data_IF_799119292978
#
_entry.id   IF_799119292978
#
_cell.length_a   1.000
_cell.length_b   1.000
_cell.length_c   1.000
_cell.angle_alpha   90.00
_cell.angle_beta   90.00
_cell.angle_gamma   90.00
#
_symmetry.space_group_name_H-M   'P 1'
#
loop_
_entity.id
_entity.type
_entity.pdbx_description
1 polymer ?
#
# COMPACT_ATOMS: atom_id res chain seq x y z
N UNK A 1 -36.60 -12.22 -31.10
CA UNK A 1 -35.99 -11.42 -30.01
C UNK A 1 -35.70 -11.89 -29.24
N UNK A 2 -34.48 -11.94 -28.59
CA UNK A 2 -34.02 -12.69 -27.60
C UNK A 2 -34.13 -12.37 -26.64
N UNK A 3 -34.81 -13.31 -25.69
CA UNK A 3 -35.97 -13.66 -24.83
C UNK A 3 -35.33 -12.79 -23.35
N UNK A 4 -35.68 -11.88 -22.19
CA UNK A 4 -34.86 -11.35 -21.48
C UNK A 4 -33.49 -12.25 -20.42
N UNK A 5 -34.73 -13.67 -20.21
CA UNK A 5 -33.47 -14.83 -20.01
C UNK A 5 -31.88 -14.53 -20.46
N UNK A 6 -32.06 -14.79 -21.83
CA UNK A 6 -30.99 -14.74 -22.56
C UNK A 6 -29.77 -13.63 -22.42
N UNK A 7 -30.85 -12.45 -22.62
CA UNK A 7 -29.88 -11.06 -22.59
C UNK A 7 -29.27 -10.76 -20.74
N UNK A 8 -29.80 -11.56 -19.79
CA UNK A 8 -29.30 -11.04 -18.53
C UNK A 8 -28.20 -12.30 -18.48
N UNK A 9 -28.19 -13.42 -19.41
CA UNK A 9 -27.16 -14.17 -19.18
C UNK A 9 -25.94 -14.11 -19.95
N UNK A 10 -26.47 -13.35 -20.83
CA UNK A 10 -25.08 -12.97 -21.76
C UNK A 10 -24.40 -11.54 -20.98
N UNK A 11 -25.36 -10.89 -20.42
CA UNK A 11 -24.94 -9.46 -19.34
C UNK A 11 -23.91 -10.17 -18.71
N UNK A 12 -24.39 -11.16 -17.68
CA UNK A 12 -23.82 -11.23 -16.23
C UNK A 12 -22.44 -12.26 -16.97
N UNK A 13 -22.02 -12.64 -18.01
CA UNK A 13 -21.21 -13.43 -19.04
C UNK A 13 -20.09 -12.51 -18.90
N UNK A 14 -20.44 -11.37 -19.83
CA UNK A 14 -19.59 -10.37 -20.12
C UNK A 14 -19.15 -9.28 -19.38
N UNK A 15 -19.93 -8.74 -18.41
CA UNK A 15 -19.79 -8.21 -16.94
C UNK A 15 -19.16 -8.94 -16.48
N UNK A 16 -19.22 -10.33 -15.56
CA UNK A 16 -18.26 -11.06 -15.05
C UNK A 16 -16.88 -11.31 -15.81
N UNK A 17 -16.91 -11.14 -17.28
CA UNK A 17 -15.60 -11.39 -17.96
C UNK A 17 -14.64 -10.49 -17.54
N UNK A 18 -15.12 -9.27 -18.09
CA UNK A 18 -14.42 -7.64 -17.85
C UNK A 18 -13.79 -7.18 -16.89
N UNK A 19 -14.98 -7.40 -15.94
CA UNK A 19 -14.67 -7.21 -14.46
C UNK A 19 -13.33 -8.25 -13.89
N UNK A 20 -13.80 -9.68 -14.23
CA UNK A 20 -12.65 -10.85 -13.45
C UNK A 20 -11.31 -10.26 -14.53
N UNK A 21 -11.21 -9.59 -15.67
CA UNK A 21 -9.69 -9.45 -16.01
C UNK A 21 -9.54 -8.45 -15.22
N UNK A 22 -9.86 -7.21 -15.23
CA UNK A 22 -9.48 -6.47 -14.34
C UNK A 22 -9.07 -6.91 -13.07
N UNK A 23 -10.14 -7.37 -11.97
CA UNK A 23 -9.14 -7.86 -10.95
C UNK A 23 -8.37 -8.46 -11.07
N UNK A 24 -7.92 -9.52 -11.75
CA UNK A 24 -7.26 -10.39 -11.91
C UNK A 24 -5.83 -9.55 -12.23
N UNK A 25 -5.46 -8.32 -13.33
CA UNK A 25 -4.65 -8.05 -13.34
C UNK A 25 -4.51 -7.02 -11.64
N UNK A 26 -5.39 -6.63 -11.67
CA UNK A 26 -5.20 -6.25 -9.74
C UNK A 26 -4.18 -6.85 -9.02
N UNK A 27 -4.64 -8.06 -9.08
CA UNK A 27 -4.72 -8.79 -8.42
C UNK A 27 -2.84 -9.49 -8.43
N UNK A 28 -2.79 -10.00 -10.14
CA UNK A 28 -1.43 -10.24 -10.19
C UNK A 28 -0.64 -8.88 -9.87
N UNK A 29 -0.66 -7.67 -10.07
CA UNK A 29 -0.09 -6.82 -9.98
C UNK A 29 0.34 -6.21 -8.21
N UNK A 30 -0.49 -6.87 -7.62
CA UNK A 30 -0.93 -6.96 -6.34
C UNK A 30 0.12 -8.27 -5.78
N UNK A 31 0.15 -9.09 -5.96
CA UNK A 31 1.07 -9.78 -6.22
C UNK A 31 2.52 -9.74 -6.11
N UNK A 32 2.69 -9.21 -7.29
CA UNK A 32 4.13 -8.43 -7.91
C UNK A 32 4.75 -7.58 -6.62
N UNK A 33 4.22 -6.87 -5.60
CA UNK A 33 4.26 -5.99 -5.13
C UNK A 33 4.42 -6.54 -3.64
N UNK A 34 4.53 -7.39 -3.48
CA UNK A 34 5.12 -8.62 -2.22
C UNK A 34 6.65 -8.23 -2.76
N UNK A 35 7.09 -8.29 -3.68
CA UNK A 35 8.78 -8.14 -4.12
C UNK A 35 9.17 -6.85 -4.30
N UNK A 36 8.42 -5.56 -3.77
CA UNK A 36 8.47 -4.88 -3.87
C UNK A 36 9.87 -3.90 -4.00
N UNK A 37 10.65 -4.42 -2.74
CA UNK A 37 11.45 -4.02 -2.43
C UNK A 37 12.94 -4.83 -3.23
N UNK A 38 13.28 -5.76 -3.22
CA UNK A 38 14.12 -6.96 -4.29
C UNK A 38 14.07 -6.30 -5.84
N UNK A 39 12.70 -6.03 -6.59
CA UNK A 39 12.94 -5.56 -7.64
C UNK A 39 13.18 -4.12 -7.48
N UNK A 40 12.84 -3.24 -6.40
CA UNK A 40 13.63 -1.90 -6.88
C UNK A 40 14.98 -1.90 -6.62
N UNK A 41 15.73 -2.88 -5.86
CA UNK A 41 17.06 -3.41 -6.07
C UNK A 41 17.70 -4.32 -6.81
N UNK A 42 17.02 -5.01 -7.82
CA UNK A 42 17.25 -5.82 -9.09
C UNK A 42 17.44 -4.26 -9.62
N UNK A 43 16.75 -3.16 -9.76
CA UNK A 43 16.45 -2.42 -10.64
C UNK A 43 17.65 -0.97 -10.56
N UNK A 44 18.34 -1.57 -9.22
CA UNK A 44 19.77 -0.83 -8.63
C UNK A 44 20.79 -0.98 -8.65
N UNK A 45 20.94 -1.81 -9.27
CA UNK A 45 22.56 -2.48 -9.33
C UNK A 45 23.50 -1.97 -9.19
N UNK A 46 23.75 -0.17 -9.17
CA UNK A 46 24.85 0.38 -8.15
C UNK A 46 24.86 0.58 -7.32
N UNK A 47 23.47 0.33 -6.18
CA UNK A 47 23.39 0.87 -5.31
C UNK A 47 23.85 -0.54 -4.14
N UNK A 48 24.88 -0.66 -3.91
CA UNK A 48 25.68 -1.76 -2.86
C UNK A 48 25.12 -2.09 -1.34
N UNK A 49 25.00 -3.75 -1.23
CA UNK A 49 24.61 -4.16 0.24
C UNK A 49 23.78 -3.76 1.02
N UNK A 50 22.98 -4.67 1.73
CA UNK A 50 22.06 -4.05 3.29
C UNK A 50 22.84 -3.26 3.76
N UNK A 51 22.29 -2.30 4.65
CA UNK A 51 23.09 -1.33 5.38
C UNK A 51 22.58 -1.91 6.97
N UNK A 52 23.50 -1.99 7.27
CA UNK A 52 23.47 -2.70 9.16
C UNK A 52 22.25 -1.28 9.68
N UNK A 53 21.23 -1.66 10.15
CA UNK A 53 20.09 -0.76 10.76
C UNK A 53 20.55 -0.01 11.49
N UNK A 54 21.63 0.14 12.62
CA UNK A 54 22.38 1.33 13.36
C UNK A 54 23.31 2.04 12.38
N UNK A 55 24.35 1.99 11.66
CA UNK A 55 24.98 2.43 10.88
C UNK A 55 24.02 3.41 10.02
N UNK A 56 23.08 3.00 9.58
CA UNK A 56 22.25 3.33 8.19
C UNK A 56 21.40 4.41 9.21
N UNK A 57 21.38 4.15 10.56
CA UNK A 57 20.50 5.12 10.91
C UNK A 57 21.43 6.52 11.64
N UNK A 58 22.37 6.22 11.90
CA UNK A 58 23.70 6.90 12.37
C UNK A 58 23.99 7.95 11.26
N UNK A 59 24.14 7.13 9.96
CA UNK A 59 24.36 7.71 8.75
C UNK A 59 23.14 9.27 8.54
N UNK A 60 22.43 8.55 8.33
CA UNK A 60 20.69 9.46 8.65
C UNK A 60 21.10 10.43 9.22
N UNK A 61 21.39 10.52 10.52
CA UNK A 61 21.02 11.49 11.45
C UNK A 61 22.25 12.61 10.99
N UNK A 62 23.78 12.09 10.83
CA UNK A 62 24.86 12.93 10.32
C UNK A 62 24.28 13.64 9.54
N UNK A 63 24.04 13.03 7.84
CA UNK A 63 23.90 13.42 6.85
C UNK A 63 22.74 14.94 6.70
N UNK A 64 21.39 14.32 7.97
CA UNK A 64 20.60 15.62 8.14
C UNK A 64 20.68 16.77 9.29
N UNK A 65 21.53 16.74 10.11
CA UNK A 65 22.45 17.31 10.54
C UNK A 65 23.44 18.68 10.14
N UNK A 66 23.95 18.09 8.84
CA UNK A 66 24.53 18.52 7.91
C UNK A 66 23.46 19.70 6.68
N UNK A 67 22.42 19.14 6.53
CA UNK A 67 21.82 19.29 5.27
C UNK A 67 20.58 20.70 5.46
N UNK A 68 20.10 19.61 6.37
CA UNK A 68 18.71 20.73 7.17
C UNK A 68 18.73 20.43 8.97
N UNK A 69 19.60 21.20 9.16
CA UNK A 69 19.80 21.49 11.00
C UNK A 69 18.41 22.39 11.28
N UNK A 70 17.79 23.21 10.53
CA UNK A 70 16.69 23.99 11.02
C UNK A 70 15.35 23.46 10.51
N UNK A 71 15.56 22.13 10.53
CA UNK A 71 13.98 22.07 9.72
C UNK A 71 13.26 21.57 11.37
N UNK A 72 11.79 21.80 10.46
CA UNK A 72 10.93 21.42 11.82
C UNK A 72 10.98 19.58 12.21
N UNK A 73 11.04 18.75 11.63
CA UNK A 73 10.78 17.75 11.67
C UNK A 73 11.67 16.93 10.77
N UNK A 74 12.16 15.80 11.24
CA UNK A 74 12.69 14.65 10.55
C UNK A 74 12.11 13.43 10.81
N UNK A 75 12.05 12.72 9.85
CA UNK A 75 11.51 11.23 9.49
C UNK A 75 12.51 10.70 8.79
N UNK A 76 13.17 9.77 9.73
CA UNK A 76 14.09 8.50 9.11
C UNK A 76 13.14 7.05 9.28
N UNK A 77 13.25 6.68 7.85
CA UNK A 77 13.25 5.07 7.79
C UNK A 77 14.07 4.36 8.38
N UNK A 78 13.71 3.53 9.15
CA UNK A 78 14.95 2.91 9.23
C UNK A 78 14.80 1.49 8.35
N UNK A 79 16.08 0.91 7.84
CA UNK A 79 16.39 0.18 6.90
C UNK A 79 15.81 -1.48 6.95
N UNK A 80 14.78 -2.25 6.45
CA UNK A 80 15.07 -3.40 6.60
C UNK A 80 15.91 -4.56 5.89
N UNK A 81 15.94 -5.57 5.81
CA UNK A 81 17.00 -6.41 5.86
C UNK A 81 17.02 -6.28 4.16
N UNK A 82 15.47 -6.28 3.20
CA UNK A 82 15.79 -5.95 1.94
C UNK A 82 16.34 -4.51 1.07
N UNK A 83 16.61 -3.36 2.10
CA UNK A 83 16.41 -2.19 1.69
C UNK A 83 18.17 -1.87 1.89
N UNK A 84 18.26 -0.82 1.40
CA UNK A 84 19.80 -0.62 0.50
C UNK A 84 20.53 0.85 1.51
N UNK A 85 19.58 1.30 2.28
CA UNK A 85 20.01 2.63 2.65
C UNK A 85 18.62 3.30 3.50
N UNK A 86 18.84 4.29 4.47
CA UNK A 86 17.85 4.85 5.22
C UNK A 86 17.11 5.86 4.11
N UNK A 87 15.93 5.58 4.12
CA UNK A 87 14.82 6.44 3.20
C UNK A 87 14.53 7.70 4.57
N UNK A 88 14.70 9.14 3.94
CA UNK A 88 14.77 10.44 4.89
C UNK A 88 13.78 11.46 3.96
N UNK A 89 12.75 12.18 5.00
CA UNK A 89 12.42 13.08 4.53
C UNK A 89 12.08 14.18 5.62
N UNK A 90 12.14 15.27 5.40
CA UNK A 90 12.31 16.25 6.36
C UNK A 90 11.50 17.44 5.93
N UNK A 91 10.52 17.74 6.91
CA UNK A 91 9.93 19.19 7.19
C UNK A 91 10.49 20.64 7.16
N UNK A 92 10.68 21.36 6.42
CA UNK A 92 11.30 22.88 6.43
C UNK A 92 10.37 23.07 7.35
N UNK A 93 10.67 24.22 7.65
CA UNK A 93 10.27 25.44 8.89
C UNK A 93 9.75 25.86 8.02
N UNK A 94 8.28 26.74 8.61
CA UNK A 94 7.54 27.72 7.72
C UNK A 94 8.09 29.02 7.57
N UNK A 95 8.84 29.26 6.26
CA UNK A 95 9.10 30.69 6.23
C UNK A 95 8.00 31.74 6.05
N UNK A 96 7.76 32.92 6.74
CA UNK A 96 6.57 33.55 6.34
C UNK A 96 6.86 34.29 4.94
N UNK A 97 6.26 34.13 4.19
CA UNK A 97 6.26 34.69 2.75
C UNK A 97 6.79 33.66 1.76
N UNK A 98 6.92 32.69 2.10
CA UNK A 98 6.97 31.77 0.81
C UNK A 98 5.57 31.12 0.23
N UNK A 99 5.44 31.65 -0.93
CA UNK A 99 4.27 31.79 -2.06
C UNK A 99 3.84 30.10 -2.50
N UNK A 100 4.59 29.06 -2.12
CA UNK A 100 4.85 27.66 -2.38
C UNK A 100 5.77 27.00 -1.49
N UNK A 101 4.61 25.67 -0.87
CA UNK A 101 5.65 24.80 -0.19
C UNK A 101 6.45 23.85 -1.41
N UNK A 102 7.53 23.77 -0.77
CA UNK A 102 9.02 23.07 -1.08
C UNK A 102 8.05 21.55 -1.62
N UNK A 103 8.19 21.46 -3.10
CA UNK A 103 7.79 19.27 -3.30
C UNK A 103 8.64 19.17 -2.42
N UNK A 104 7.42 17.57 -2.27
CA UNK A 104 8.20 16.48 -1.14
C UNK A 104 9.46 16.18 -2.06
N UNK A 105 10.00 16.22 -3.20
CA UNK A 105 10.94 15.75 -4.18
C UNK A 105 11.70 16.19 -3.69
N UNK A 106 11.58 17.59 -2.75
CA UNK A 106 13.23 18.47 -2.50
C UNK A 106 13.48 18.61 -1.21
N UNK A 107 13.10 17.60 -0.44
CA UNK A 107 13.43 17.52 1.18
C UNK A 107 12.82 15.84 1.71
N UNK A 108 13.74 15.10 0.29
CA UNK A 108 13.91 13.75 0.28
C UNK A 108 15.36 13.14 0.30
N UNK A 109 16.03 12.28 1.00
CA UNK A 109 16.88 11.54 0.23
C UNK A 109 16.61 10.24 0.70
N UNK A 110 17.44 9.32 0.15
CA UNK A 110 18.26 8.24 0.23
C UNK A 110 19.77 7.94 0.97
N UNK A 111 19.76 7.68 1.91
CA UNK A 111 21.39 7.74 2.41
C UNK A 111 21.67 6.61 2.91
N UNK A 112 23.22 6.24 2.11
CA UNK A 112 24.11 4.85 2.80
C UNK A 112 24.34 4.96 4.13
N UNK A 113 24.88 4.02 4.54
CA UNK A 113 25.53 3.70 5.96
C UNK A 113 26.32 4.63 6.56
N UNK A 114 27.38 5.42 5.90
CA UNK A 114 28.03 6.31 5.83
C UNK A 114 27.55 7.88 6.37
N UNK A 115 26.33 7.51 5.29
CA UNK A 115 25.46 9.18 5.52
C UNK A 115 25.94 9.93 4.40
N UNK A 116 26.32 9.29 3.11
CA UNK A 116 26.28 10.01 1.82
C UNK A 116 25.09 9.72 1.14
N UNK A 117 24.46 10.67 0.34
CA UNK A 117 23.36 10.19 -0.51
C UNK A 117 23.57 9.66 -1.52
N UNK A 118 22.42 8.31 -1.62
CA UNK A 118 22.94 7.38 -3.10
C UNK A 118 22.12 7.81 -3.80
N UNK A 119 22.72 8.13 -5.19
CA UNK A 119 22.20 8.75 -6.21
C UNK A 119 21.97 7.18 -7.03
N UNK A 120 20.71 7.02 -7.26
CA UNK A 120 20.21 5.60 -8.20
C UNK A 120 19.51 6.51 -9.32
N UNK A 121 19.82 5.46 -10.32
CA UNK A 121 18.54 6.04 -11.89
C UNK A 121 17.25 6.15 -11.56
N UNK A 122 16.59 6.77 -12.01
CA UNK A 122 15.44 6.59 -11.97
C UNK A 122 14.38 5.86 -12.68
N UNK A 123 13.90 4.86 -11.57
CA UNK A 123 12.91 3.69 -11.75
C UNK A 123 11.76 3.82 -10.94
N UNK A 124 11.22 3.07 -11.44
CA UNK A 124 9.78 3.04 -10.53
C UNK A 124 9.76 1.78 -9.84
N UNK A 125 10.68 0.62 -10.64
CA UNK A 125 11.12 -0.51 -10.07
C UNK A 125 9.35 -1.44 -9.54
N UNK A 126 9.51 -1.71 -7.98
CA UNK A 126 8.51 -2.61 -7.18
C UNK A 126 7.63 -1.29 -7.03
N UNK A 127 7.83 -0.08 -6.87
CA UNK A 127 7.01 0.79 -6.89
C UNK A 127 6.05 0.81 -7.83
N UNK A 128 6.42 0.87 -9.42
CA UNK A 128 5.50 0.77 -10.29
C UNK A 128 4.05 -0.56 -10.03
N UNK A 129 4.27 -1.84 -9.85
CA UNK A 129 3.09 -2.70 -9.10
C UNK A 129 2.62 -2.45 -7.99
N UNK A 130 3.01 -2.04 -7.16
CA UNK A 130 2.40 -1.85 -6.04
C UNK A 130 1.63 -0.54 -6.01
N UNK A 131 1.66 0.46 -7.02
CA UNK A 131 1.09 1.50 -7.54
C UNK A 131 -0.03 1.49 -8.60
N UNK A 132 0.50 0.45 -9.27
CA UNK A 132 -0.58 -0.37 -10.19
C UNK A 132 -1.52 -1.10 -9.77
N UNK A 133 -1.59 -1.80 -8.54
CA UNK A 133 -2.68 -2.21 -7.91
C UNK A 133 -3.67 -1.37 -7.90
N UNK A 134 -3.53 -0.12 -7.36
CA UNK A 134 -4.85 0.59 -6.91
C UNK A 134 -4.92 2.22 -7.56
N UNK A 135 -3.89 2.61 -8.23
CA UNK A 135 -3.75 3.60 -9.10
C UNK A 135 -3.94 3.81 -10.53
N UNK A 136 -3.59 2.50 -11.01
CA UNK A 136 -3.57 2.93 -12.49
C UNK A 136 -2.61 3.22 -13.09
N UNK A 137 -1.59 3.33 -13.88
CA UNK A 137 -0.75 3.89 -14.44
C UNK A 137 -1.48 4.67 -15.34
N UNK A 138 -2.45 4.64 -16.45
CA UNK A 138 -3.18 5.73 -17.19
C UNK A 138 -4.13 6.35 -16.52
N UNK A 139 -4.60 6.19 -15.59
CA UNK A 139 -5.95 7.33 -15.42
C UNK A 139 -5.69 7.89 -14.23
N UNK A 140 -6.14 9.37 -13.60
CA UNK A 140 -6.37 9.54 -12.49
C UNK A 140 -6.13 9.06 -11.96
N UNK A 141 -5.48 8.91 -10.60
CA UNK A 141 -5.71 8.93 -9.71
C UNK A 141 -6.57 8.30 -9.04
N UNK A 142 -7.57 9.67 -8.50
CA UNK A 142 -8.71 9.73 -7.97
C UNK A 142 -10.02 8.60 -8.88
N UNK A 143 -9.87 8.81 -10.06
CA UNK A 143 -10.90 7.64 -11.09
C UNK A 143 -10.35 6.19 -11.01
N UNK A 144 -9.16 6.09 -11.24
CA UNK A 144 -8.49 4.89 -10.70
C UNK A 144 -9.01 4.18 -9.79
N UNK A 145 -8.84 4.73 -8.31
CA UNK A 145 -9.24 3.86 -7.10
C UNK A 145 -11.08 3.80 -7.03
N UNK A 146 -11.76 4.47 -7.17
CA UNK A 146 -12.87 4.63 -7.85
C UNK A 146 -13.39 3.54 -8.27
N UNK A 147 -12.84 3.49 -9.89
CA UNK A 147 -12.95 2.10 -10.74
C UNK A 147 -12.72 0.75 -10.15
N UNK A 148 -11.26 0.59 -9.67
CA UNK A 148 -10.73 -0.60 -8.60
C UNK A 148 -11.65 -0.68 -7.75
N UNK A 149 -12.43 0.41 -6.76
CA UNK A 149 -13.30 -0.19 -5.84
C UNK A 149 -14.40 -0.49 -6.18
N UNK A 150 -15.34 -0.10 -7.15
CA UNK A 150 -16.00 -0.23 -7.77
C UNK A 150 -16.01 -1.80 -8.16
N UNK A 151 -15.06 -2.36 -8.69
CA UNK A 151 -14.77 -4.28 -9.17
C UNK A 151 -14.50 -4.69 -7.54
N UNK A 152 -13.93 -3.95 -6.40
CA UNK A 152 -13.69 -4.92 -5.32
C UNK A 152 -15.06 -5.00 -4.49
N UNK A 153 -15.59 -3.89 -4.87
CA UNK A 153 -17.37 -4.00 -4.32
C UNK A 153 -18.24 -4.61 -5.01
N UNK A 154 -18.12 -5.24 -6.58
CA UNK A 154 -18.67 -6.22 -7.33
C UNK A 154 -18.14 -7.92 -6.70
N UNK A 155 -16.92 -7.42 -7.21
CA UNK A 155 -16.20 -9.03 -6.19
C UNK A 155 -16.80 -9.39 -4.72
N UNK A 156 -16.60 -8.33 -4.12
CA UNK A 156 -17.05 -8.62 -2.68
C UNK A 156 -18.67 -9.68 -2.79
N UNK A 157 -19.68 -8.25 -3.07
CA UNK A 157 -21.12 -8.68 -3.46
C UNK A 157 -21.23 -10.41 -4.36
N UNK A 158 -20.11 -10.58 -5.17
CA UNK A 158 -20.18 -11.72 -5.95
C UNK A 158 -19.74 -12.96 -4.65
N UNK A 159 -18.39 -12.46 -4.13
CA UNK A 159 -18.14 -13.38 -3.12
C UNK A 159 -19.16 -13.80 -1.87
N UNK A 160 -20.11 -12.67 -1.51
CA UNK A 160 -21.16 -13.30 -0.33
C UNK A 160 -22.27 -14.29 -1.04
N UNK A 161 -22.53 -13.24 -1.60
CA UNK A 161 -23.99 -14.10 -2.98
C UNK A 161 -23.56 -15.69 -2.98
N UNK A 162 -22.17 -15.96 -3.85
CA UNK A 162 -21.77 -17.44 -4.04
C UNK A 162 -21.67 -18.28 -2.92
N UNK A 163 -21.47 -17.80 -1.49
CA UNK A 163 -21.15 -18.07 -0.46
C UNK A 163 -23.11 -18.41 0.00
N UNK A 164 -23.76 -17.56 -0.06
CA UNK A 164 -25.28 -17.93 0.29
C UNK A 164 -25.92 -18.78 -0.55
N UNK A 165 -25.72 -18.72 -1.86
CA UNK A 165 -26.30 -19.63 -3.04
C UNK A 165 -25.62 -20.86 -3.33
N UNK A 166 -24.20 -21.63 -2.63
CA UNK A 166 -24.17 -22.15 -3.36
C UNK A 166 -24.34 -23.53 -1.73
N UNK A 167 -25.25 -23.66 -1.11
CA UNK A 167 -25.74 -24.41 0.21
C UNK A 167 -24.89 -25.83 0.17
N UNK A 168 -23.83 -26.49 -0.73
CA UNK A 168 -23.30 -27.46 -0.47
C UNK A 168 -21.77 -27.29 -1.18
N UNK A 169 -21.37 -25.78 -0.78
CA UNK A 169 -19.97 -25.61 -1.65
C UNK A 169 -19.00 -26.65 -0.62
N UNK A 170 -19.29 -26.81 0.24
CA UNK A 170 -18.05 -28.01 1.34
C UNK A 170 -18.55 -29.30 0.73
N UNK A 171 -19.47 -29.69 0.42
CA UNK A 171 -19.70 -30.64 -0.19
C UNK A 171 -19.03 -31.46 -1.20
N UNK A 172 -19.17 -29.96 -2.28
CA UNK A 172 -18.38 -29.39 -3.69
C UNK A 172 -17.11 -30.02 -3.90
N UNK A 173 -16.55 -29.13 -2.65
CA UNK A 173 -15.08 -29.34 -2.68
C UNK A 173 -14.28 -30.69 -2.34
N UNK A 174 -15.30 -31.62 -2.07
CA UNK A 174 -14.29 -32.84 -1.66
C UNK A 174 -15.00 -33.87 -2.62
N UNK A 175 -16.09 -33.33 -3.72
CA UNK A 175 -16.27 -34.31 -5.09
C UNK A 175 -15.67 -33.77 -6.08
N UNK A 176 -14.54 -34.64 -5.97
CA UNK A 176 -13.67 -34.05 -7.32
C UNK A 176 -14.21 -35.53 -9.03
N UNK A 177 -14.89 -35.08 -9.82
CA UNK A 177 -15.56 -36.25 -11.00
C UNK A 177 -14.54 -35.64 -12.02
N UNK A 178 -13.68 -36.04 -12.03
CA UNK A 178 -12.67 -36.46 -13.33
C UNK A 178 -13.24 -37.25 -14.83
N UNK A 179 -12.71 -36.80 -16.26
CA UNK A 179 -13.56 -36.87 -16.63
C UNK A 179 -14.71 -36.79 -17.47
N UNK A 180 -15.52 -36.03 -17.27
CA UNK A 180 -16.92 -35.57 -17.91
C UNK A 180 -17.00 -33.93 -18.27
N UNK A 181 -15.73 -33.64 -18.76
CA UNK A 181 -16.21 -32.39 -19.63
C UNK A 181 -15.87 -31.14 -19.32
N UNK A 182 -17.56 -30.38 -19.32
CA UNK A 182 -17.36 -29.16 -18.39
C UNK A 182 -17.64 -29.30 -17.13
N UNK A 183 -18.20 -30.28 -16.93
CA UNK A 183 -18.64 -30.68 -15.18
C UNK A 183 -17.54 -30.75 -14.74
N UNK A 184 -16.47 -31.05 -14.67
CA UNK A 184 -15.27 -31.27 -14.54
C UNK A 184 -14.21 -29.75 -14.15
N UNK A 185 -14.45 -28.97 -15.31
CA UNK A 185 -14.19 -28.01 -14.84
C UNK A 185 -15.30 -27.14 -13.68
N UNK A 186 -15.95 -26.79 -13.91
CA UNK A 186 -17.25 -26.90 -12.79
C UNK A 186 -16.62 -27.44 -11.21
N UNK A 187 -16.50 -28.26 -11.53
CA UNK A 187 -16.07 -28.62 -9.92
C UNK A 187 -14.27 -28.61 -9.57
N UNK A 188 -13.67 -28.34 -10.74
CA UNK A 188 -12.44 -27.73 -10.27
C UNK A 188 -12.63 -26.09 -10.03
N UNK A 189 -13.64 -25.34 -10.60
CA UNK A 189 -13.60 -23.68 -10.51
C UNK A 189 -14.29 -23.90 -8.86
N UNK A 190 -15.42 -24.49 -8.24
CA UNK A 190 -15.53 -24.73 -7.04
C UNK A 190 -14.81 -25.03 -6.26
N UNK A 191 -13.70 -26.09 -6.29
CA UNK A 191 -12.61 -26.59 -5.59
C UNK A 191 -11.70 -25.42 -4.96
N UNK A 192 -11.10 -24.87 -6.70
CA UNK A 192 -10.11 -23.50 -6.46
C UNK A 192 -11.08 -22.25 -5.34
N UNK A 193 -12.26 -22.02 -5.62
CA UNK A 193 -12.96 -20.94 -5.60
C UNK A 193 -12.96 -21.10 -3.61
N UNK A 194 -13.16 -22.33 -3.30
CA UNK A 194 -13.50 -22.78 -1.98
C UNK A 194 -12.10 -22.45 -1.16
N UNK A 195 -11.16 -22.96 -1.96
CA UNK A 195 -9.45 -22.82 -1.67
C UNK A 195 -9.36 -21.63 -1.03
N UNK A 196 -9.36 -20.52 -2.08
CA UNK A 196 -9.05 -19.58 -2.13
C UNK A 196 -9.75 -18.23 -1.44
N UNK A 197 -11.39 -18.95 -1.31
CA UNK A 197 -12.69 -17.86 -0.53
C UNK A 197 -11.73 -17.51 0.71
N UNK A 198 -11.39 -17.56 1.80
CA UNK A 198 -11.18 -16.58 2.76
C UNK A 198 -9.78 -15.73 2.38
N UNK A 199 -8.78 -16.25 1.59
CA UNK A 199 -8.12 -15.22 0.73
C UNK A 199 -8.58 -13.99 0.29
N UNK A 200 -9.81 -14.15 -0.63
CA UNK A 200 -10.28 -13.41 -1.63
C UNK A 200 -10.83 -12.51 -0.45
N UNK A 201 -11.95 -12.77 0.50
CA UNK A 201 -12.54 -12.52 0.85
C UNK A 201 -11.80 -11.37 2.33
N UNK A 202 -10.90 -11.28 2.63
CA UNK A 202 -10.07 -10.51 3.53
C UNK A 202 -9.50 -9.96 2.53
N UNK A 203 -8.90 -10.21 0.94
CA UNK A 203 -7.77 -9.16 0.53
C UNK A 203 -9.19 -7.83 -0.28
N UNK A 204 -10.23 -8.53 -0.42
CA UNK A 204 -11.27 -7.83 -0.98
C UNK A 204 -11.75 -6.42 0.00
N UNK A 205 -12.07 -7.68 0.93
CA UNK A 205 -12.80 -6.47 2.36
C UNK A 205 -11.74 -5.28 3.08
N UNK A 206 -10.03 -5.55 2.89
CA UNK A 206 -9.24 -5.00 3.08
C UNK A 206 -9.01 -3.88 2.30
N UNK A 207 -8.87 -4.14 0.93
CA UNK A 207 -8.68 -3.17 0.22
C UNK A 207 -9.17 -2.14 0.26
N UNK A 208 -10.71 -2.29 0.30
CA UNK A 208 -12.45 -1.31 0.39
C UNK A 208 -11.89 -0.69 1.87
N UNK A 209 -11.73 -1.62 2.87
CA UNK A 209 -11.31 -0.52 3.62
C UNK A 209 -10.27 0.56 3.81
N UNK A 210 -9.22 -0.31 3.39
CA UNK A 210 -8.11 0.95 3.50
C UNK A 210 -8.30 2.47 2.38
N UNK A 211 -9.32 2.51 1.26
CA UNK A 211 -10.17 3.37 0.78
C UNK A 211 -10.93 3.62 1.23
N UNK A 212 -12.31 3.53 2.64
CA UNK A 212 -13.18 3.45 2.88
C UNK A 212 -13.34 5.10 2.96
N UNK A 213 -12.85 6.26 3.36
CA UNK A 213 -12.53 7.78 3.63
C UNK A 213 -12.91 7.96 2.31
N UNK A 214 -12.15 7.10 1.12
CA UNK A 214 -12.44 8.08 0.05
C UNK A 214 -14.00 7.44 -0.36
N UNK A 215 -14.63 6.56 -0.24
CA UNK A 215 -15.92 6.02 -0.86
C UNK A 215 -16.96 6.31 -0.25
N UNK A 216 -16.79 6.49 1.43
CA UNK A 216 -17.92 6.39 2.36
C UNK A 216 -17.25 8.24 3.65
N UNK A 217 -17.12 9.27 2.84
CA UNK A 217 -16.62 10.29 3.83
C UNK A 217 -18.09 10.64 4.78
N UNK A 218 -18.93 10.64 4.93
CA UNK A 218 -19.50 11.02 5.50
C UNK A 218 -20.00 11.02 6.93
N UNK A 219 -19.36 10.08 7.54
CA UNK A 219 -18.78 9.94 9.05
C UNK A 219 -18.17 11.02 9.09
N UNK A 220 -16.96 10.82 8.45
CA UNK A 220 -15.59 12.30 8.91
C UNK A 220 -15.82 13.44 8.23
N UNK A 221 -17.07 13.97 7.51
CA UNK A 221 -17.18 15.08 7.59
C UNK A 221 -18.40 15.18 8.50
N UNK A 222 -19.17 14.33 8.98
CA UNK A 222 -20.34 14.43 10.28
C UNK A 222 -20.17 14.90 11.53
N UNK A 223 -18.60 14.23 11.40
CA UNK A 223 -17.69 14.21 12.63
C UNK A 223 -16.42 15.19 13.31
N UNK A 224 -16.18 15.61 11.90
CA UNK A 224 -14.61 16.09 11.69
C UNK A 224 -15.16 17.63 11.01
N UNK A 225 -14.73 18.74 11.25
CA UNK A 225 -14.71 19.46 10.30
C UNK A 225 -13.46 19.65 9.28
N UNK A 226 -12.53 18.99 9.49
CA UNK A 226 -11.16 18.31 8.21
C UNK A 226 -11.15 16.86 8.60
N UNK A 227 -11.16 16.57 7.58
CA UNK A 227 -10.93 15.38 7.73
C UNK A 227 -9.32 14.82 7.89
N UNK A 228 -8.27 15.50 8.54
CA UNK A 228 -6.86 15.64 9.00
C UNK A 228 -7.09 15.17 10.12
N UNK A 229 -7.98 16.15 10.98
CA UNK A 229 -8.54 15.35 12.23
C UNK A 229 -8.92 14.59 12.54
N UNK A 230 -9.59 13.47 11.57
CA UNK A 230 -10.25 12.30 11.79
C UNK A 230 -8.71 11.33 12.01
N UNK A 231 -7.58 11.58 11.11
CA UNK A 231 -6.51 10.92 11.07
C UNK A 231 -5.67 11.23 12.25
N UNK A 232 -5.93 11.88 12.70
CA UNK A 232 -4.85 12.53 14.49
C UNK A 232 -5.76 11.54 15.54
N UNK A 233 -7.16 10.89 15.37
CA UNK A 233 -7.65 10.70 16.05
C UNK A 233 -8.08 9.34 16.37
N UNK A 234 -7.48 8.72 15.22
CA UNK A 234 -7.26 7.59 14.72
C UNK A 234 -5.87 7.09 15.36
N UNK A 235 -5.30 7.96 14.95
CA UNK A 235 -3.72 7.40 14.84
C UNK A 235 -2.73 8.89 16.17
N UNK A 236 -3.61 8.77 17.41
CA UNK A 236 -2.60 9.60 18.07
C UNK A 236 -1.20 9.33 18.12
N UNK A 237 -0.38 10.75 17.65
CA UNK A 237 0.81 11.53 17.46
C UNK A 237 0.76 11.04 18.99
N UNK A 238 2.38 11.44 19.56
CA UNK A 238 2.47 11.90 20.81
C UNK A 238 2.53 13.68 20.71
N UNK A 239 1.94 13.74 21.99
CA UNK A 239 1.63 14.69 21.84
C UNK A 239 2.47 15.65 21.73
N UNK A 240 2.07 17.21 21.14
CA UNK A 240 2.80 18.46 20.97
C UNK A 240 3.16 19.05 22.56
N UNK A 241 4.41 18.55 22.94
CA UNK A 241 4.95 19.07 24.23
C UNK A 241 5.60 20.76 23.72
N UNK A 242 5.05 21.35 24.43
CA UNK A 242 5.29 22.87 24.06
C UNK A 242 6.79 22.94 23.99
N UNK A 243 6.82 24.10 22.93
CA UNK A 243 8.58 24.30 23.05
C UNK A 243 8.90 24.70 23.88
N UNK A 244 9.82 24.64 24.57
CA UNK A 244 11.02 25.43 25.80
C UNK A 244 11.53 26.94 24.63
N UNK A 245 11.19 26.78 23.77
CA UNK A 245 12.32 28.06 23.60
C UNK A 245 13.44 28.03 23.27
N UNK A 246 14.60 27.19 24.20
CA UNK A 246 15.84 27.04 24.62
C UNK A 246 16.60 26.13 23.53
N UNK A 247 17.61 26.21 22.89
CA UNK A 247 18.07 25.21 21.91
C UNK A 247 18.58 23.96 22.74
N UNK A 248 18.43 22.45 22.72
CA UNK A 248 18.61 20.88 23.28
C UNK A 248 19.60 20.76 22.59
N UNK A 249 20.82 20.60 22.18
CA UNK A 249 21.56 19.45 21.96
C UNK A 249 20.91 18.46 21.77
N UNK A 250 20.80 17.90 19.92
CA UNK A 250 20.59 16.83 19.05
C UNK A 250 21.05 15.41 19.97
N UNK A 251 20.31 15.07 20.39
CA UNK A 251 20.09 13.20 21.33
C UNK A 251 20.74 12.56 19.79
N UNK A 252 21.63 11.63 20.47
CA UNK A 252 22.26 10.43 19.10
C UNK A 252 20.90 9.19 19.35
N UNK A 253 20.74 8.80 17.99
CA UNK A 253 19.17 8.06 17.58
C UNK A 253 20.02 6.83 17.89
N UNK A 254 20.80 6.40 17.79
CA UNK A 254 21.61 4.65 18.10
C UNK A 254 21.23 4.48 19.01
N UNK A 255 21.53 5.11 20.27
CA UNK A 255 21.45 4.21 21.59
C UNK A 255 20.14 4.02 21.83
N UNK A 256 18.90 4.93 21.51
CA UNK A 256 17.35 4.95 21.93
C UNK A 256 16.90 4.07 21.02
N UNK A 257 17.68 3.92 19.79
CA UNK A 257 17.20 2.78 18.83
C UNK A 257 17.30 0.97 19.40
N UNK A 258 18.17 0.91 20.19
CA UNK A 258 18.79 -0.13 20.69
C UNK A 258 18.26 -0.72 21.92
N UNK A 259 17.83 0.85 22.64
CA UNK A 259 16.73 0.65 23.90
C UNK A 259 15.74 0.04 23.78
N UNK A 260 14.73 0.45 22.36
CA UNK A 260 13.63 0.22 21.91
C UNK A 260 13.50 -1.00 21.34
N UNK A 261 14.96 -1.57 20.54
CA UNK A 261 15.07 -2.96 20.16
C UNK A 261 15.02 -3.58 20.93
N UNK A 262 15.47 -3.55 22.02
CA UNK A 262 15.88 -4.49 23.43
C UNK A 262 14.40 -4.70 24.31
N UNK A 263 13.54 -4.15 24.32
CA UNK A 263 12.09 -3.86 25.08
C UNK A 263 11.04 -4.92 24.25
N UNK A 264 11.64 -4.64 22.57
CA UNK A 264 10.00 -5.01 21.72
C UNK A 264 10.47 -7.09 22.01
#
# INVERSE_FOLDING_TARGET
MSGFRQSQSSLHTWSGLIVGWVLFTIFLMGTVSYWRADLNRWMRPELSGPSQPEQAVAGAQAYLRRTAPDARSWFISVPGAHEIGAQLFWQPQPVEGEARPRRRRDTQALVDADGQPLHARDTRGGEFFYRFHFDLHYVPVIWARWFVGFCAMAMLVAIISGVITHKKIFKDFFTFRRGKGQRTWLDGHNATAVLALPFHLMITYTGLVTLMTLYMPWAAVANYEQTDKLFDALFPSAGEVARTGAPAPLVDIVPLMRDASARW
#
